data_IF_072932342522
#
_entry.id   IF_072932342522
#
_cell.length_a   1.000
_cell.length_b   1.000
_cell.length_c   1.000
_cell.angle_alpha   90.00
_cell.angle_beta   90.00
_cell.angle_gamma   90.00
#
_symmetry.space_group_name_H-M   'P 1'
#
loop_
_entity.id
_entity.type
_entity.pdbx_description
1 polymer ?
#
# COMPACT_ATOMS: atom_id res chain seq x y z
N UNK A 1 4.67 -11.12 -2.62
CA UNK A 1 5.72 -10.03 -2.85
C UNK A 1 6.48 -9.52 -1.21
N UNK A 2 6.99 -8.26 -1.40
CA UNK A 2 7.80 -7.66 -0.40
C UNK A 2 6.70 -6.98 0.17
N UNK A 3 5.69 -6.63 -0.27
CA UNK A 3 4.69 -5.55 0.15
C UNK A 3 3.81 -6.58 1.25
N UNK A 4 3.57 -7.89 1.05
CA UNK A 4 3.00 -9.17 1.26
C UNK A 4 4.17 -9.11 3.22
N UNK A 5 5.57 -9.06 2.74
CA UNK A 5 6.19 -9.16 4.19
C UNK A 5 5.77 -8.01 4.96
N UNK A 6 5.37 -6.96 4.88
CA UNK A 6 5.37 -5.95 5.78
C UNK A 6 3.80 -6.43 6.81
N UNK A 7 3.14 -7.18 6.50
CA UNK A 7 1.93 -7.74 7.45
C UNK A 7 2.44 -8.84 7.87
N UNK A 8 3.70 -9.28 8.15
CA UNK A 8 4.48 -9.83 9.07
C UNK A 8 5.48 -9.69 9.67
N UNK A 9 6.01 -8.18 9.18
CA UNK A 9 7.09 -7.92 10.30
C UNK A 9 7.15 -6.38 9.68
N UNK A 10 6.63 -5.47 10.45
CA UNK A 10 5.83 -4.09 9.95
C UNK A 10 6.95 -3.26 9.83
N UNK A 11 7.26 -2.70 9.14
CA UNK A 11 8.18 -1.56 8.36
C UNK A 11 8.70 -0.84 9.50
N UNK A 12 9.66 0.21 9.92
CA UNK A 12 9.87 1.23 10.51
C UNK A 12 8.60 2.54 10.58
N UNK A 13 8.40 3.14 11.78
CA UNK A 13 7.31 4.49 11.79
C UNK A 13 7.24 5.32 10.25
N UNK A 14 6.22 5.64 9.76
CA UNK A 14 5.64 6.30 8.53
C UNK A 14 5.84 5.97 7.17
N UNK A 15 6.45 4.57 7.08
CA UNK A 15 6.27 4.02 6.22
C UNK A 15 4.85 3.17 5.40
N UNK A 16 3.85 3.34 5.92
CA UNK A 16 2.81 3.37 5.83
C UNK A 16 1.94 4.62 6.28
N UNK A 17 1.02 4.72 5.80
CA UNK A 17 0.41 6.23 5.34
C UNK A 17 -0.74 5.96 5.04
N UNK A 18 -2.14 6.13 6.21
CA UNK A 18 -3.45 6.27 5.34
C UNK A 18 -3.80 7.40 5.89
N UNK A 19 -5.18 7.84 4.53
CA UNK A 19 -5.36 9.06 4.62
C UNK A 19 -7.58 8.88 4.42
N UNK A 20 -8.21 9.37 4.64
CA UNK A 20 -9.63 8.94 4.37
C UNK A 20 -9.99 9.47 2.41
N UNK A 21 -10.02 8.53 1.45
CA UNK A 21 -10.24 8.92 0.25
C UNK A 21 -11.62 8.98 0.60
N UNK A 22 -12.39 8.08 1.19
CA UNK A 22 -14.08 8.86 0.65
C UNK A 22 -14.68 7.95 2.42
N UNK A 23 -15.95 8.51 2.67
CA UNK A 23 -16.65 7.83 3.77
C UNK A 23 -16.00 6.19 3.80
N UNK A 24 -15.71 5.40 2.92
CA UNK A 24 -15.46 3.90 3.22
C UNK A 24 -14.24 3.55 2.58
N UNK A 25 -13.78 4.26 1.92
CA UNK A 25 -12.51 4.68 1.67
C UNK A 25 -11.24 5.21 1.95
N UNK A 26 -9.72 4.10 1.96
CA UNK A 26 -8.77 4.81 2.28
C UNK A 26 -7.78 5.36 0.93
N UNK A 27 -7.21 6.11 1.16
CA UNK A 27 -6.07 6.32 0.53
C UNK A 27 -4.79 5.54 1.30
N UNK A 28 -4.25 4.83 0.72
CA UNK A 28 -2.67 4.26 1.38
C UNK A 28 -1.17 4.80 0.25
N UNK A 29 -0.32 5.17 1.27
CA UNK A 29 1.04 5.50 0.47
C UNK A 29 2.07 4.46 1.30
N UNK A 30 2.43 3.60 0.87
CA UNK A 30 3.24 2.73 1.17
C UNK A 30 4.67 2.59 0.47
N UNK A 31 6.10 3.01 1.44
CA UNK A 31 7.12 2.88 0.94
C UNK A 31 7.97 1.70 1.30
N UNK A 32 8.50 0.87 0.36
CA UNK A 32 9.42 -0.41 0.43
C UNK A 32 11.02 -0.48 -0.13
N UNK A 33 12.32 -0.82 0.48
CA UNK A 33 12.39 -0.72 -0.23
C UNK A 33 13.04 -0.76 -2.40
N UNK A 34 13.59 -0.23 -2.75
CA UNK A 34 13.23 -0.30 -4.44
C UNK A 34 12.00 0.06 -4.91
N UNK A 35 10.73 0.01 -4.21
CA UNK A 35 9.25 0.49 -4.65
C UNK A 35 8.44 1.25 -3.94
N UNK A 36 7.46 2.05 -4.51
CA UNK A 36 6.86 2.83 -3.67
C UNK A 36 5.12 2.92 -4.25
N UNK A 37 4.17 2.34 -3.52
CA UNK A 37 2.56 2.47 -3.78
C UNK A 37 1.85 3.37 -3.40
N UNK A 38 0.88 3.65 -4.41
CA UNK A 38 -0.33 4.73 -3.68
C UNK A 38 -1.72 3.12 -4.37
N UNK A 39 -2.54 3.52 -3.18
CA UNK A 39 -3.79 2.43 -3.44
C UNK A 39 -5.02 3.23 -2.37
N UNK A 40 -6.04 3.13 -3.57
CA UNK A 40 -7.31 3.21 -2.63
C UNK A 40 -8.14 1.79 -2.37
N UNK A 41 -8.26 1.54 -1.65
CA UNK A 41 -8.88 0.40 -0.90
C UNK A 41 -9.81 -0.17 -1.14
N UNK A 42 -10.71 0.99 -2.35
CA UNK A 42 -11.75 0.35 -2.69
C UNK A 42 -11.77 -0.20 -4.60
N UNK A 43 -10.56 -0.16 -4.61
CA UNK A 43 -10.25 -0.11 -6.49
C UNK A 43 -8.80 -0.55 -6.95
N UNK A 44 -8.07 0.55 -6.74
CA UNK A 44 -7.04 0.17 -7.63
C UNK A 44 -5.20 0.38 -6.19
N UNK A 45 -4.15 -0.29 -6.83
CA UNK A 45 -3.22 0.15 -6.44
C UNK A 45 -1.68 0.61 -7.93
N UNK A 46 -1.23 1.21 -7.57
CA UNK A 46 -0.07 1.98 -8.43
C UNK A 46 1.26 1.88 -7.87
N UNK A 47 1.89 1.02 -8.51
CA UNK A 47 3.41 0.87 -8.20
C UNK A 47 4.77 1.52 -8.77
N UNK A 48 5.36 2.52 -8.36
CA UNK A 48 6.71 2.35 -8.74
C UNK A 48 7.58 1.86 -8.20
N UNK A 49 8.33 1.29 -9.34
CA UNK A 49 9.61 0.72 -9.22
C UNK A 49 11.14 1.37 -9.37
N UNK A 50 12.12 1.29 -8.78
CA UNK A 50 13.36 1.93 -8.78
C UNK A 50 14.25 1.05 -10.21
N UNK A 51 13.72 0.17 -10.50
CA UNK A 51 14.64 -0.50 -11.25
C UNK A 51 13.84 -0.10 -12.72
N UNK A 52 12.38 0.23 -13.00
CA UNK A 52 11.78 0.85 -14.07
C UNK A 52 11.48 2.60 -13.63
N UNK A 53 12.42 3.30 -13.62
CA UNK A 53 11.96 5.17 -13.63
C UNK A 53 11.17 5.45 -14.62
N UNK A 54 9.92 6.24 -14.26
CA UNK A 54 9.28 6.62 -14.97
C UNK A 54 7.90 5.58 -15.53
N UNK A 55 7.81 4.40 -15.04
CA UNK A 55 6.77 3.54 -15.17
C UNK A 55 5.77 3.74 -14.29
N UNK A 56 5.08 3.54 -14.45
CA UNK A 56 3.85 3.27 -13.31
C UNK A 56 2.91 2.07 -13.42
N UNK A 57 3.35 1.35 -12.52
CA UNK A 57 2.15 -0.09 -12.68
C UNK A 57 0.98 -0.71 -11.93
N UNK A 58 -0.23 -0.31 -13.00
CA UNK A 58 -1.56 -0.10 -12.25
C UNK A 58 -1.86 -1.90 -11.88
N UNK A 59 -2.21 -2.17 -10.67
CA UNK A 59 -2.99 -3.62 -10.50
C UNK A 59 -4.24 -2.95 -9.55
N UNK A 60 -5.09 -3.61 -10.42
CA UNK A 60 -6.66 -3.49 -10.51
C UNK A 60 -6.60 -4.32 -8.90
N UNK A 61 -8.04 -4.13 -8.51
CA UNK A 61 -8.74 -5.27 -7.61
C UNK A 61 -8.27 -6.36 -7.69
N UNK A 62 -8.65 -7.31 -8.47
CA UNK A 62 -8.38 -8.93 -8.18
C UNK A 62 -9.34 -9.57 -7.05
N UNK A 63 -8.67 -10.46 -6.56
CA UNK A 63 -8.93 -11.39 -5.48
C UNK A 63 -7.93 -10.69 -3.83
N UNK A 64 -6.91 -10.52 -4.74
CA UNK A 64 -5.70 -10.71 -3.58
C UNK A 64 -5.42 -9.05 -3.11
N UNK A 65 -5.88 -8.37 -3.92
CA UNK A 65 -5.44 -6.62 -3.73
C UNK A 65 -6.04 -6.03 -2.18
N UNK A 66 -7.60 -6.81 -2.05
CA UNK A 66 -8.38 -6.07 -0.96
C UNK A 66 -7.88 -6.35 0.69
N UNK A 67 -7.49 -7.53 0.48
CA UNK A 67 -6.92 -8.65 1.72
C UNK A 67 -5.67 -7.79 2.61
N UNK A 68 -4.80 -7.36 1.18
CA UNK A 68 -3.68 -6.31 1.70
C UNK A 68 -3.52 -5.39 1.86
N UNK A 69 -4.65 -4.27 1.22
CA UNK A 69 -4.96 -3.14 1.58
C UNK A 69 -5.32 -3.16 2.91
N UNK A 70 -6.18 -3.91 3.57
CA UNK A 70 -6.85 -4.29 4.43
C UNK A 70 -5.88 -4.01 5.67
N UNK A 71 -5.16 -5.12 5.30
CA UNK A 71 -4.07 -5.49 6.74
C UNK A 71 -3.39 -4.22 6.37
N UNK A 72 -2.82 -3.44 5.56
CA UNK A 72 -1.96 -2.24 5.52
C UNK A 72 -2.72 -1.11 6.34
N UNK A 73 -4.03 -0.90 5.65
CA UNK A 73 -4.24 0.16 6.63
C UNK A 73 -4.76 -0.13 8.08
N UNK A 74 -4.67 -1.58 8.39
CA UNK A 74 -4.78 -1.61 10.44
C UNK A 74 -3.32 -1.26 10.32
N UNK A 75 -1.95 -1.45 9.92
CA UNK A 75 -0.73 -1.40 10.67
C UNK A 75 -0.83 0.27 10.51
N UNK A 76 -1.29 1.12 9.45
CA UNK A 76 -1.17 2.70 9.70
C UNK A 76 -2.10 3.36 10.77
N UNK A 77 -2.91 2.26 11.16
CA UNK A 77 -4.09 3.12 12.44
C UNK A 77 -3.02 2.84 13.90
N UNK A 78 -2.14 1.74 13.61
CA UNK A 78 -1.35 1.87 15.12
C UNK A 78 -0.49 2.82 15.75
N UNK A 79 -0.60 3.21 16.66
CA UNK A 79 0.49 4.28 17.42
C UNK A 79 1.99 3.71 17.28
N UNK A 80 2.24 4.50 16.89
CA UNK A 80 4.35 4.30 16.80
C UNK A 80 4.60 4.65 18.27
#
# INVERSE_FOLDING_TARGET
SEATAYTRTPPPPGRIRSSYASTDARTLRVDGPGWSMVARTDDIALFLLDEEPGTVIPVGRGTALPGLLTALDGLAAQPT
#
